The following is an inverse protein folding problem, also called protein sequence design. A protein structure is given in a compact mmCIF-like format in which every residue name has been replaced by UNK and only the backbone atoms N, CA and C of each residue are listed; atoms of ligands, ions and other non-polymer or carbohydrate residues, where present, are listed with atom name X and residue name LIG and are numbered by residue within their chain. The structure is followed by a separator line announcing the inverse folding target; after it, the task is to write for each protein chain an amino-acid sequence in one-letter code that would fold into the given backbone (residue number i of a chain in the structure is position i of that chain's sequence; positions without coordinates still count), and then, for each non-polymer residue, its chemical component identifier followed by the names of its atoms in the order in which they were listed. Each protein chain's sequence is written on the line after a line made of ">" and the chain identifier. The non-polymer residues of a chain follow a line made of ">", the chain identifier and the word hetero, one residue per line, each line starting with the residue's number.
data_IF_560574960605
#
_entry.id   IF_560574960605
#
_cell.length_a   1.000
_cell.length_b   1.000
_cell.length_c   1.000
_cell.angle_alpha   90.00
_cell.angle_beta   90.00
_cell.angle_gamma   90.00
#
_symmetry.space_group_name_H-M   'P 1'
#
loop_
_entity.id
_entity.type
_entity.pdbx_description
1 polymer ?
#
# COMPACT_ATOMS: atom_id res chain seq x y z
N UNK A 1 14.58 9.88 -20.40
CA UNK A 1 15.43 10.68 -21.05
C UNK A 1 15.97 11.12 -19.82
N UNK A 2 15.43 11.57 -18.47
CA UNK A 2 16.04 11.83 -17.26
C UNK A 2 16.27 10.92 -16.23
N UNK A 3 15.88 9.57 -16.39
CA UNK A 3 16.22 8.52 -15.62
C UNK A 3 17.69 8.00 -16.22
N UNK A 4 17.93 8.17 -17.24
CA UNK A 4 18.98 7.55 -18.04
C UNK A 4 20.21 8.52 -17.43
N UNK A 5 20.01 9.73 -17.90
CA UNK A 5 20.70 10.87 -16.90
C UNK A 5 21.26 10.89 -15.85
N UNK A 6 20.01 10.36 -14.93
CA UNK A 6 20.47 10.40 -13.21
C UNK A 6 21.23 8.83 -13.01
N UNK A 7 21.61 7.90 -14.45
CA UNK A 7 22.36 7.06 -13.96
C UNK A 7 23.55 6.99 -14.18
N UNK A 8 23.67 8.04 -15.49
CA UNK A 8 25.27 8.60 -15.83
C UNK A 8 25.69 9.03 -15.35
N UNK A 9 24.58 10.10 -14.43
CA UNK A 9 25.05 11.04 -13.09
C UNK A 9 25.87 10.64 -11.84
N UNK A 10 25.26 9.62 -11.48
CA UNK A 10 25.12 8.23 -10.19
C UNK A 10 26.79 7.90 -10.23
N UNK A 11 26.87 7.70 -11.55
CA UNK A 11 28.74 7.59 -11.53
C UNK A 11 29.51 8.21 -11.54
N UNK A 12 29.25 9.76 -11.47
CA UNK A 12 30.45 10.60 -11.03
C UNK A 12 29.87 11.14 -9.67
N UNK A 13 29.82 10.46 -8.78
CA UNK A 13 29.32 10.76 -7.42
C UNK A 13 29.39 12.52 -7.21
N UNK A 14 30.68 13.39 -7.07
CA UNK A 14 31.15 14.87 -7.11
C UNK A 14 29.73 15.43 -8.40
N UNK A 15 29.40 15.68 -9.36
CA UNK A 15 28.42 15.95 -10.29
C UNK A 15 27.33 15.79 -9.22
N UNK A 16 26.30 14.13 -9.14
CA UNK A 16 25.66 14.42 -8.48
C UNK A 16 25.39 14.99 -7.12
N UNK A 17 26.03 15.28 -6.33
CA UNK A 17 26.18 16.08 -4.95
C UNK A 17 26.15 17.55 -5.54
N UNK A 18 26.91 18.28 -6.03
CA UNK A 18 26.88 19.55 -6.30
C UNK A 18 25.46 19.50 -6.93
N UNK A 19 25.06 19.08 -8.12
CA UNK A 19 23.25 19.18 -8.30
C UNK A 19 22.29 18.69 -7.50
N UNK A 20 22.50 18.11 -6.59
CA UNK A 20 21.32 18.04 -4.98
C UNK A 20 22.06 19.01 -4.30
N UNK A 21 23.06 19.75 -4.51
CA UNK A 21 23.02 20.86 -2.94
C UNK A 21 22.51 22.21 -3.90
N UNK A 22 22.94 22.45 -5.33
CA UNK A 22 21.79 23.78 -6.32
C UNK A 22 20.42 23.28 -6.20
N UNK A 23 19.81 22.14 -6.14
CA UNK A 23 18.20 21.78 -6.00
C UNK A 23 17.75 21.76 -4.53
N UNK A 24 18.57 21.90 -3.77
CA UNK A 24 18.35 21.55 -2.29
C UNK A 24 17.25 23.25 -1.43
N UNK A 25 18.00 24.15 -2.06
CA UNK A 25 16.66 25.30 -1.93
C UNK A 25 15.11 25.16 -2.51
N UNK A 26 15.85 24.64 -3.53
CA UNK A 26 14.36 24.94 -4.51
C UNK A 26 13.14 23.61 -3.77
N UNK A 27 13.96 22.31 -3.34
CA UNK A 27 13.17 21.19 -3.05
C UNK A 27 12.47 21.67 -1.37
N UNK A 28 13.49 22.38 -0.61
CA UNK A 28 12.88 22.99 0.58
C UNK A 28 11.50 24.24 0.11
N UNK A 29 11.67 24.80 -0.87
CA UNK A 29 10.47 25.22 -0.69
C UNK A 29 9.26 24.66 -1.24
N UNK A 30 9.49 24.00 -2.54
CA UNK A 30 8.68 22.51 -2.71
C UNK A 30 8.10 21.57 -1.66
N UNK A 31 8.83 21.43 -0.92
CA UNK A 31 8.22 20.49 0.53
C UNK A 31 7.50 21.52 1.58
N UNK A 32 8.11 22.77 1.93
CA UNK A 32 7.22 23.72 2.35
C UNK A 32 6.17 24.03 2.17
N UNK A 33 5.43 24.36 0.59
CA UNK A 33 4.41 24.49 -0.24
C UNK A 33 3.81 23.03 -0.02
N UNK A 34 4.00 22.06 -0.37
CA UNK A 34 3.47 20.85 -0.42
C UNK A 34 2.41 20.47 1.68
N UNK A 35 3.49 21.15 2.30
CA UNK A 35 3.40 21.09 3.65
C UNK A 35 1.88 21.95 3.85
N UNK A 36 2.27 22.97 3.76
CA UNK A 36 1.15 24.20 3.90
C UNK A 36 -0.47 23.98 2.96
N UNK A 37 -0.16 23.15 2.07
CA UNK A 37 -1.04 22.23 1.05
C UNK A 37 -1.80 21.73 1.82
N UNK A 38 -0.62 20.38 2.42
CA UNK A 38 -1.24 19.55 3.36
C UNK A 38 -2.30 20.03 4.70
N UNK A 39 -1.78 20.67 5.08
CA UNK A 39 -2.49 21.46 6.42
C UNK A 39 -3.46 22.55 6.58
N UNK A 40 -3.25 23.00 4.72
CA UNK A 40 -4.86 23.19 4.71
C UNK A 40 -6.01 22.62 4.50
N UNK A 41 -5.37 21.37 3.72
CA UNK A 41 -6.58 20.26 3.52
C UNK A 41 -6.85 19.01 5.02
N UNK A 42 -5.99 19.27 5.82
CA UNK A 42 -6.02 18.43 6.92
C UNK A 42 -7.01 19.17 7.76
N UNK A 43 -7.08 20.12 8.19
CA UNK A 43 -7.82 21.47 8.57
C UNK A 43 -9.43 20.97 8.45
N UNK A 44 -9.12 20.84 6.98
CA UNK A 44 -11.00 21.02 6.60
C UNK A 44 -11.62 19.49 6.64
N UNK A 45 -10.07 18.21 6.67
CA UNK A 45 -10.83 17.45 6.78
C UNK A 45 -10.92 16.47 8.18
N UNK A 46 -10.40 17.38 9.01
CA UNK A 46 -10.80 16.87 10.58
C UNK A 46 -12.16 16.25 10.97
N UNK A 47 -12.27 15.29 11.00
CA UNK A 47 -13.35 14.60 11.73
C UNK A 47 -13.78 14.94 12.57
N UNK A 48 -14.85 15.78 13.16
CA UNK A 48 -15.13 15.45 14.57
C UNK A 48 -15.52 14.16 15.11
N UNK A 49 -14.61 13.84 15.91
CA UNK A 49 -14.94 12.58 16.75
C UNK A 49 -16.42 12.50 17.16
N UNK A 50 -17.39 11.72 16.57
CA UNK A 50 -18.45 11.37 17.20
C UNK A 50 -18.16 10.58 18.93
N UNK A 51 -18.72 10.68 20.00
CA UNK A 51 -18.55 10.15 21.07
C UNK A 51 -19.75 9.30 21.33
N UNK A 52 -20.15 8.56 20.15
CA UNK A 52 -21.31 7.31 19.80
C UNK A 52 -20.84 6.73 21.33
N UNK A 53 -21.69 6.21 21.68
CA UNK A 53 -21.92 4.93 22.99
C UNK A 53 -21.14 3.85 22.08
N UNK A 54 -19.72 2.87 22.37
CA UNK A 54 -19.02 2.14 21.63
C UNK A 54 -19.80 0.87 22.56
N UNK A 55 -20.08 0.15 21.96
CA UNK A 55 -20.76 -0.89 22.15
C UNK A 55 -20.06 -2.06 23.01
N UNK A 56 -18.62 -2.04 22.21
CA UNK A 56 -17.35 -2.99 22.96
C UNK A 56 -16.24 -1.96 23.24
N UNK A 57 -15.14 -2.32 24.07
CA UNK A 57 -14.35 -1.51 24.65
C UNK A 57 -12.63 -2.59 24.30
N UNK A 58 -12.67 -3.33 23.39
CA UNK A 58 -11.35 -4.34 23.70
C UNK A 58 -9.98 -3.60 23.95
N UNK A 59 -9.39 -4.49 24.85
CA UNK A 59 -8.11 -3.98 25.00
C UNK A 59 -7.06 -4.13 23.99
N UNK A 60 -6.46 -3.16 23.13
CA UNK A 60 -5.69 -3.13 22.47
C UNK A 60 -3.90 -3.12 22.39
N UNK A 61 -3.62 -4.22 22.61
CA UNK A 61 -1.64 -4.34 23.02
C UNK A 61 -1.54 -3.96 22.12
N UNK A 62 -0.17 -2.53 22.17
CA UNK A 62 0.35 -2.37 21.49
C UNK A 62 1.87 -2.72 21.50
N UNK A 63 2.46 -3.22 20.30
CA UNK A 63 4.02 -3.88 20.54
C UNK A 63 4.98 -3.43 19.87
N UNK A 64 5.86 -2.87 20.44
CA UNK A 64 7.25 -2.48 19.93
C UNK A 64 8.45 -3.37 20.46
N UNK A 65 8.92 -4.03 18.96
CA UNK A 65 10.51 -4.61 19.24
C UNK A 65 11.23 -3.19 18.98
N UNK A 66 12.61 -3.07 19.98
CA UNK A 66 13.35 -2.12 20.40
C UNK A 66 14.63 -3.31 20.07
N UNK A 67 15.74 -2.44 19.29
CA UNK A 67 17.05 -2.01 19.41
C UNK A 67 18.04 -1.39 19.20
N UNK A 68 18.33 -0.72 20.20
CA UNK A 68 19.51 0.69 19.81
C UNK A 68 19.05 1.57 19.80
N UNK A 69 18.28 1.91 20.31
CA UNK A 69 16.68 2.84 19.69
C UNK A 69 17.69 4.38 20.38
N UNK A 70 17.58 5.59 19.62
CA UNK A 70 17.92 6.78 20.80
C UNK A 70 16.60 7.16 21.41
N UNK A 71 17.47 7.22 22.58
CA UNK A 71 16.23 7.81 23.97
C UNK A 71 15.65 8.39 23.84
N UNK A 72 15.60 9.96 22.68
CA UNK A 72 14.49 11.05 22.67
C UNK A 72 13.43 9.87 21.47
N UNK A 73 13.57 9.19 20.68
CA UNK A 73 12.32 9.00 19.93
C UNK A 73 11.90 7.97 20.49
N UNK A 74 12.70 6.96 21.65
CA UNK A 74 11.98 6.17 22.11
C UNK A 74 10.96 6.98 22.80
N UNK A 75 11.16 7.82 23.78
CA UNK A 75 10.58 8.36 24.72
C UNK A 75 9.23 9.29 23.75
N UNK A 76 9.16 9.94 22.65
CA UNK A 76 8.31 10.16 21.58
C UNK A 76 7.68 9.51 21.35
N UNK A 77 7.96 8.27 21.17
CA UNK A 77 6.97 6.71 20.81
C UNK A 77 6.13 6.70 21.91
N UNK A 78 6.63 6.39 23.32
CA UNK A 78 6.07 5.92 24.47
C UNK A 78 4.88 7.08 24.63
N UNK A 79 5.53 8.32 24.59
CA UNK A 79 4.51 9.62 25.06
C UNK A 79 3.41 9.38 24.09
N UNK A 80 3.05 9.27 22.65
CA UNK A 80 2.47 8.99 21.65
C UNK A 80 1.65 8.02 21.90
N UNK A 81 2.13 7.25 22.29
CA UNK A 81 0.79 6.07 23.08
C UNK A 81 -0.13 6.09 24.53
N UNK A 82 0.84 7.05 25.55
CA UNK A 82 0.56 7.77 26.66
C UNK A 82 -0.93 8.75 26.26
N UNK A 83 -0.31 9.69 25.64
CA UNK A 83 -1.43 10.67 24.79
C UNK A 83 -2.61 10.27 24.18
N UNK A 84 -3.08 9.02 23.71
CA UNK A 84 -3.91 8.20 23.01
C UNK A 84 -5.49 8.59 23.74
N UNK A 85 -5.97 9.01 23.35
CA UNK A 85 -7.60 9.23 23.21
C UNK A 85 -8.72 8.18 24.35
N UNK A 86 -8.26 7.02 23.40
CA UNK A 86 -8.78 5.41 23.95
C UNK A 86 -8.21 5.07 25.04
N UNK A 87 -8.47 4.74 26.09
CA UNK A 87 -7.97 4.23 27.26
C UNK A 87 -7.78 3.07 27.41
N UNK A 88 -8.59 1.83 27.15
CA UNK A 88 -8.02 0.59 27.08
C UNK A 88 -6.89 -0.06 26.17
N UNK A 89 -5.78 0.00 26.28
CA UNK A 89 -4.73 -0.23 25.74
C UNK A 89 -3.52 -1.22 27.07
N UNK A 90 -2.52 -1.54 26.46
CA UNK A 90 -1.79 -2.13 27.00
C UNK A 90 -0.02 -1.69 26.21
N UNK A 91 0.84 -1.16 26.41
CA UNK A 91 2.26 -1.22 25.18
C UNK A 91 2.67 -2.45 25.88
N UNK A 92 3.41 -2.97 24.84
CA UNK A 92 4.39 -4.12 25.58
C UNK A 92 6.27 -3.81 24.89
N UNK A 93 7.17 -3.92 25.27
CA UNK A 93 8.34 -3.24 25.19
C UNK A 93 9.19 -4.59 24.71
N UNK A 94 9.48 -4.58 23.72
CA UNK A 94 10.79 -5.67 23.43
C UNK A 94 11.78 -5.32 22.94
N UNK A 95 13.23 -5.33 24.47
CA UNK A 95 14.55 -4.89 23.73
C UNK A 95 14.73 -6.20 23.39
N UNK A 96 15.34 -6.06 22.36
CA UNK A 96 16.23 -7.55 21.29
C UNK A 96 17.69 -7.46 21.58
N UNK A 97 17.84 -7.58 22.57
CA UNK A 97 19.32 -7.49 23.43
C UNK A 97 20.05 -6.32 23.08
N UNK A 98 19.86 -4.85 22.89
CA UNK A 98 20.43 -4.10 22.91
C UNK A 98 22.23 -3.49 23.81
N UNK A 99 22.81 -3.30 23.30
CA UNK A 99 24.33 -2.87 23.62
C UNK A 99 24.52 -1.85 24.54
N UNK A 100 23.51 -1.14 24.04
CA UNK A 100 23.72 0.22 25.06
C UNK A 100 22.58 0.33 26.21
N UNK A 101 23.22 -0.14 27.42
CA UNK A 101 22.39 -0.37 28.76
C UNK A 101 21.70 0.96 29.19
N UNK A 102 21.77 2.35 28.47
CA UNK A 102 21.14 3.30 28.90
C UNK A 102 19.46 3.22 28.63
N UNK A 103 19.68 2.56 26.88
CA UNK A 103 18.15 1.98 26.70
C UNK A 103 17.58 1.35 27.50
N UNK A 104 18.12 0.33 27.98
CA UNK A 104 17.46 -0.97 29.06
C UNK A 104 16.76 -0.07 30.34
N UNK A 105 17.47 0.42 30.57
CA UNK A 105 17.53 1.47 31.96
C UNK A 105 16.73 2.30 31.72
N UNK A 106 16.06 3.39 30.79
CA UNK A 106 15.40 4.51 30.68
C UNK A 106 14.09 3.33 30.07
N UNK A 107 13.79 2.07 29.49
CA UNK A 107 12.76 1.45 29.29
C UNK A 107 12.12 0.96 30.96
N UNK A 108 13.13 0.44 31.70
CA UNK A 108 12.83 -0.10 33.41
C UNK A 108 12.39 0.78 33.76
N UNK A 109 12.48 2.01 33.77
CA UNK A 109 12.03 3.05 34.84
C UNK A 109 11.08 3.43 34.32
N UNK A 110 10.54 3.91 32.94
CA UNK A 110 9.12 4.52 32.40
C UNK A 110 8.23 3.27 33.09
N UNK A 111 8.70 1.98 32.63
CA UNK A 111 7.82 0.47 32.59
C UNK A 111 7.57 0.40 34.58
N UNK A 112 8.18 0.75 35.26
CA UNK A 112 7.67 1.13 36.74
C UNK A 112 7.31 2.14 37.22
N UNK A 113 6.85 3.13 36.59
CA UNK A 113 5.89 4.60 36.85
C UNK A 113 4.89 4.02 36.07
N UNK A 114 4.32 3.60 35.25
CA UNK A 114 3.35 2.91 34.14
C UNK A 114 2.50 1.37 34.28
N UNK A 115 1.76 1.20 34.77
CA UNK A 115 0.85 -0.47 35.31
C UNK A 115 0.83 -1.09 33.68
N UNK A 116 0.72 -0.06 32.65
CA UNK A 116 -0.02 -0.08 31.19
C UNK A 116 1.29 -0.58 30.58
N UNK A 117 2.46 -0.02 30.94
CA UNK A 117 3.74 -0.18 30.01
C UNK A 117 4.63 -1.53 30.61
N UNK A 118 4.81 -2.25 30.35
CA UNK A 118 5.60 -3.50 30.54
C UNK A 118 6.35 -4.24 29.00
N UNK A 119 7.46 -4.25 30.13
CA UNK A 119 8.78 -4.38 29.22
C UNK A 119 9.48 -5.38 29.35
N UNK A 120 9.92 -6.28 28.68
CA UNK A 120 11.21 -7.13 27.93
C UNK A 120 12.05 -7.07 27.88
N UNK A 121 12.99 -7.62 28.21
CA UNK A 121 14.86 -7.82 27.66
C UNK A 121 14.99 -9.62 27.29
N UNK A 122 15.50 -8.92 26.26
CA UNK A 122 16.01 -10.92 25.24
C UNK A 122 17.66 -10.63 25.62
N UNK A 123 17.93 -12.31 26.12
CA UNK A 123 19.24 -12.20 26.72
C UNK A 123 19.76 -11.82 25.28
N UNK A 124 19.88 -12.46 23.85
CA UNK A 124 20.25 -12.19 22.31
C UNK A 124 19.73 -11.59 21.61
N UNK A 125 20.07 -11.06 20.80
CA UNK A 125 19.26 -10.68 19.74
C UNK A 125 18.89 -11.47 18.79
N UNK A 126 17.49 -11.55 18.64
CA UNK A 126 16.57 -12.21 17.44
C UNK A 126 16.05 -11.54 16.40
N UNK A 127 16.47 -10.80 16.09
CA UNK A 127 16.10 -10.07 15.39
C UNK A 127 14.43 -9.14 15.10
N UNK A 128 13.90 -8.25 14.61
CA UNK A 128 12.94 -7.72 14.73
C UNK A 128 11.37 -8.62 14.71
N UNK A 129 11.64 -9.68 14.25
CA UNK A 129 10.33 -10.74 13.86
C UNK A 129 10.32 -11.69 14.96
N UNK A 130 12.00 -11.77 15.53
CA UNK A 130 11.51 -12.57 17.27
C UNK A 130 11.31 -11.68 18.88
N UNK A 131 11.68 -10.42 18.58
CA UNK A 131 11.22 -9.17 19.53
C UNK A 131 9.69 -9.28 19.18
N UNK A 132 8.78 -9.05 17.97
CA UNK A 132 7.60 -8.45 17.70
C UNK A 132 6.78 -9.88 18.59
N UNK A 133 7.38 -11.34 17.70
CA UNK A 133 6.93 -12.47 18.12
C UNK A 133 6.91 -12.69 19.89
N UNK A 134 8.04 -12.07 20.10
CA UNK A 134 8.13 -12.21 22.09
C UNK A 134 6.83 -11.52 22.37
N UNK A 135 6.66 -10.06 22.18
CA UNK A 135 5.43 -9.26 22.71
C UNK A 135 4.51 -9.94 22.49
N UNK A 136 3.90 -10.00 20.95
CA UNK A 136 2.84 -10.70 21.00
C UNK A 136 2.34 -11.72 21.55
N UNK A 137 3.29 -12.86 21.99
CA UNK A 137 2.91 -13.92 23.36
C UNK A 137 2.58 -13.18 24.68
N UNK A 138 3.09 -12.23 24.85
CA UNK A 138 2.92 -11.65 26.33
C UNK A 138 1.81 -10.30 26.30
N UNK A 139 1.47 -9.96 24.90
CA UNK A 139 -0.16 -9.25 25.07
C UNK A 139 -1.29 -10.10 25.31
N UNK A 140 -2.08 -9.36 25.96
CA UNK A 140 -3.33 -9.52 26.68
C UNK A 140 -4.19 -9.05 25.88
N UNK A 141 -4.48 -8.22 25.22
CA UNK A 141 -5.51 -7.18 24.51
C UNK A 141 -5.70 -8.47 23.16
N UNK A 142 -7.10 -8.36 22.56
CA UNK A 142 -8.04 -8.92 21.67
C UNK A 142 -7.43 -7.98 20.32
N UNK A 143 -6.90 -7.13 20.05
CA UNK A 143 -6.07 -7.19 18.91
C UNK A 143 -4.54 -6.49 19.34
N UNK A 144 -3.63 -6.59 18.49
CA UNK A 144 -2.55 -6.58 18.69
C UNK A 144 -2.34 -5.08 17.08
N UNK A 145 -1.67 -3.97 18.04
CA UNK A 145 -0.97 -2.75 17.08
C UNK A 145 0.30 -2.80 16.89
N UNK A 146 0.78 -2.95 15.68
CA UNK A 146 2.92 -2.82 15.66
C UNK A 146 3.01 -2.04 15.20
N UNK A 147 4.03 -1.31 15.99
CA UNK A 147 4.10 0.13 16.65
C UNK A 147 6.25 -0.48 16.53
N UNK A 148 6.47 0.94 15.37
CA UNK A 148 8.35 0.71 15.51
C UNK A 148 8.50 1.46 15.99
N UNK A 149 9.99 1.86 17.21
CA UNK A 149 10.53 2.39 18.22
C UNK A 149 10.49 3.18 18.19
N UNK A 150 11.04 4.14 16.66
CA UNK A 150 11.18 5.63 16.60
C UNK A 150 10.30 6.29 15.81
N UNK A 151 8.92 5.60 15.65
CA UNK A 151 7.70 6.10 14.69
C UNK A 151 6.68 6.45 16.25
N UNK A 152 6.03 7.38 15.48
CA UNK A 152 4.38 7.49 16.85
C UNK A 152 3.00 7.23 15.91
N UNK A 153 2.21 7.48 17.53
CA UNK A 153 0.73 7.32 16.57
C UNK A 153 0.56 8.58 16.87
N UNK A 154 -0.93 8.95 15.94
CA UNK A 154 -1.62 10.22 16.06
C UNK A 154 -2.84 9.80 17.43
N UNK A 155 -2.79 10.99 18.28
CA UNK A 155 -3.40 10.70 19.35
C UNK A 155 -5.03 9.91 19.35
N UNK A 156 -5.83 10.04 18.44
CA UNK A 156 -6.64 9.40 17.89
C UNK A 156 -6.67 8.11 17.06
N UNK A 157 -5.47 6.97 17.13
CA UNK A 157 -5.12 6.19 16.34
C UNK A 157 -5.94 5.10 16.74
N UNK A 158 -5.67 4.88 18.25
CA UNK A 158 -6.78 3.81 18.88
C UNK A 158 -8.27 4.21 18.75
N UNK A 159 -8.46 4.91 19.10
CA UNK A 159 -10.10 5.17 19.20
C UNK A 159 -10.38 4.97 17.80
N UNK A 160 -9.82 6.00 16.78
CA UNK A 160 -10.39 5.02 14.91
C UNK A 160 -10.08 3.54 15.21
N UNK A 161 -9.61 3.16 15.64
CA UNK A 161 -9.40 1.55 15.08
C UNK A 161 -10.77 0.88 15.97
N UNK A 162 -10.76 1.32 17.16
CA UNK A 162 -12.08 1.04 18.09
C UNK A 162 -13.24 1.12 17.75
N UNK A 163 -13.37 2.29 17.00
CA UNK A 163 -15.11 3.00 16.15
C UNK A 163 -14.94 1.40 15.13
N UNK A 164 -14.08 1.49 14.32
CA UNK A 164 -14.19 -0.03 13.33
C UNK A 164 -14.67 -0.78 13.58
N UNK A 165 -14.12 -1.31 14.67
CA UNK A 165 -14.13 -2.44 15.23
C UNK A 165 -15.94 -2.69 15.81
N UNK A 166 -16.22 -1.56 16.15
CA UNK A 166 -17.59 -1.18 16.86
C UNK A 166 -18.68 -1.01 15.28
N UNK A 167 -18.43 -0.29 14.37
CA UNK A 167 -18.71 -0.26 12.46
C UNK A 167 -18.86 -1.53 12.08
N UNK A 168 -17.78 -2.56 11.66
CA UNK A 168 -17.74 -3.81 10.61
C UNK A 168 -17.31 -4.96 11.80
N UNK A 169 -18.72 -5.51 11.61
CA UNK A 169 -18.70 -7.23 12.02
C UNK A 169 -17.81 -7.92 11.76
N UNK A 170 -16.93 -8.69 12.90
CA UNK A 170 -16.22 -9.46 12.39
C UNK A 170 -14.83 -9.15 11.56
N UNK A 171 -14.36 -8.00 12.22
CA UNK A 171 -13.07 -7.31 11.30
C UNK A 171 -11.85 -7.81 12.30
N UNK A 172 -10.78 -8.39 10.98
CA UNK A 172 -9.45 -8.57 11.44
C UNK A 172 -8.30 -8.18 11.42
N UNK A 173 -8.39 -7.59 10.26
CA UNK A 173 -7.24 -6.94 10.03
C UNK A 173 -7.39 -5.25 9.36
N UNK A 174 -6.81 -4.24 10.38
CA UNK A 174 -7.08 -3.14 9.77
C UNK A 174 -5.88 -2.33 9.40
N UNK A 175 -5.89 -1.24 8.91
CA UNK A 175 -4.66 -0.54 8.40
C UNK A 175 -5.23 1.06 8.23
N UNK A 176 -3.73 1.95 8.26
CA UNK A 176 -4.50 3.28 8.44
C UNK A 176 -3.77 4.04 7.15
N UNK A 177 -3.93 5.57 6.70
CA UNK A 177 -2.84 6.35 6.69
C UNK A 177 -1.53 6.39 7.42
N UNK A 178 -0.72 7.07 6.75
CA UNK A 178 0.96 7.49 7.16
C UNK A 178 1.10 8.92 6.98
N UNK A 179 2.06 9.58 7.69
CA UNK A 179 2.73 10.70 7.12
C UNK A 179 3.98 10.63 7.74
N UNK A 180 4.81 11.45 6.56
CA UNK A 180 6.42 11.06 7.35
C UNK A 180 6.93 12.34 8.06
N UNK A 181 7.65 12.30 9.24
CA UNK A 181 8.54 13.08 9.90
C UNK A 181 9.93 13.35 9.68
N UNK A 182 10.15 14.44 9.45
CA UNK A 182 11.56 14.97 9.24
C UNK A 182 12.22 14.92 11.02
N UNK A 183 13.57 14.87 10.62
CA UNK A 183 14.42 15.26 12.08
C UNK A 183 14.35 15.70 13.02
N UNK A 184 13.34 17.13 12.56
CA UNK A 184 12.34 18.44 13.27
C UNK A 184 11.20 17.71 13.70
N UNK A 185 10.64 17.18 13.35
CA UNK A 185 9.63 16.54 14.14
C UNK A 185 8.00 16.86 13.19
N UNK A 186 8.97 17.97 11.21
CA UNK A 186 7.90 18.33 10.84
C UNK A 186 7.29 17.86 9.55
N UNK A 187 5.70 17.12 9.44
CA UNK A 187 5.42 16.67 8.53
C UNK A 187 5.64 16.81 7.33
N UNK A 188 5.87 15.66 6.16
CA UNK A 188 5.78 15.94 4.87
C UNK A 188 5.42 14.36 4.47
N UNK A 189 5.20 14.20 2.44
CA UNK A 189 4.65 13.54 2.13
C UNK A 189 3.44 12.63 2.98
N UNK A 190 2.39 12.70 3.12
CA UNK A 190 1.51 12.18 3.43
C UNK A 190 1.15 10.80 2.44
N UNK A 191 1.17 9.90 2.99
CA UNK A 191 0.96 8.31 2.29
C UNK A 191 -0.64 8.25 2.63
N UNK A 192 -1.56 8.36 1.19
CA UNK A 192 -3.14 7.94 1.65
C UNK A 192 -3.56 6.90 0.77
N UNK A 193 -3.64 5.52 1.08
CA UNK A 193 -3.89 4.35 1.19
C UNK A 193 -5.14 4.07 0.68
N UNK A 194 -5.19 2.85 -0.72
CA UNK A 194 -6.85 2.55 -0.86
C UNK A 194 -7.14 1.90 0.12
N UNK A 195 -8.39 1.46 0.06
CA UNK A 195 -9.11 0.33 0.66
C UNK A 195 -8.45 -0.91 0.13
N UNK A 196 -8.81 -2.27 0.47
CA UNK A 196 -8.09 -3.30 0.25
C UNK A 196 -8.10 -3.59 -1.19
N UNK A 197 -6.65 -3.99 -1.22
CA UNK A 197 -6.76 -3.90 -2.81
C UNK A 197 -5.10 -4.87 -2.99
N UNK A 198 -5.33 -6.14 -3.05
CA UNK A 198 -4.44 -7.26 -3.49
C UNK A 198 -3.57 -7.48 -4.22
N UNK A 199 -3.60 -6.71 -5.65
CA UNK A 199 -2.98 -6.34 -6.64
C UNK A 199 -1.95 -5.61 -6.46
N UNK A 200 -2.21 -4.07 -5.83
CA UNK A 200 -1.67 -3.20 -5.26
C UNK A 200 -0.39 -4.15 -3.99
N UNK A 201 -1.34 -4.68 -3.16
CA UNK A 201 -0.54 -5.24 -2.36
C UNK A 201 0.89 -5.96 -2.79
N UNK A 202 0.75 -7.01 -3.65
CA UNK A 202 1.91 -7.56 -4.44
C UNK A 202 2.51 -6.45 -5.28
N UNK A 203 1.89 -5.90 -5.61
CA UNK A 203 4.07 -4.53 -6.09
C UNK A 203 4.17 -3.83 -4.95
N UNK A 204 3.45 -3.46 -4.17
CA UNK A 204 4.49 -2.71 -3.22
C UNK A 204 3.71 -2.90 -1.80
N UNK A 205 4.38 -2.95 -0.52
CA UNK A 205 4.16 -3.12 0.60
C UNK A 205 3.30 -1.95 1.30
N UNK A 206 1.79 -1.85 0.74
CA UNK A 206 1.65 -0.63 0.54
C UNK A 206 0.75 -0.11 2.21
N UNK A 207 0.20 -1.24 3.25
CA UNK A 207 0.35 -1.11 4.61
C UNK A 207 0.67 -0.50 5.41
N UNK A 208 2.04 -0.95 5.28
CA UNK A 208 3.14 -0.63 6.59
C UNK A 208 2.61 -0.79 7.80
N UNK A 209 2.10 0.92 7.74
CA UNK A 209 1.79 1.01 9.18
C UNK A 209 0.46 1.85 9.14
N UNK A 210 0.03 2.58 10.39
CA UNK A 210 -0.50 1.62 11.79
C UNK A 210 -1.19 0.19 11.34
N UNK A 211 -0.73 -1.01 11.13
CA UNK A 211 -1.48 -2.28 11.00
C UNK A 211 -2.09 -2.59 12.25
N UNK A 212 -2.81 -3.13 12.34
CA UNK A 212 -3.59 -3.48 13.97
C UNK A 212 -4.30 -4.83 13.49
N UNK A 213 -4.30 -6.32 13.71
CA UNK A 213 -4.46 -7.43 14.23
C UNK A 213 -5.19 -8.46 15.06
N UNK A 214 -6.19 -9.04 14.58
CA UNK A 214 -6.95 -9.56 16.02
C UNK A 214 -6.05 -10.63 16.30
N UNK A 215 -5.95 -10.40 17.57
CA UNK A 215 -4.30 -11.47 18.22
C UNK A 215 -4.59 -12.48 18.25
N UNK A 216 -6.05 -13.43 17.72
CA UNK A 216 -6.20 -14.85 17.78
C UNK A 216 -6.11 -15.39 16.27
N UNK A 217 -6.22 -14.74 15.87
CA UNK A 217 -6.08 -14.90 14.41
C UNK A 217 -4.37 -14.84 13.82
N UNK A 218 -4.03 -13.81 14.69
CA UNK A 218 -2.58 -13.30 14.12
C UNK A 218 -1.53 -14.50 15.13
N UNK A 219 -2.14 -15.30 15.60
CA UNK A 219 -0.92 -16.04 16.74
C UNK A 219 -1.47 -17.94 15.67
N UNK A 220 -2.89 -18.24 15.51
CA UNK A 220 -3.31 -18.73 14.38
C UNK A 220 -2.23 -18.74 13.05
N UNK A 221 -2.45 -17.99 12.41
CA UNK A 221 -0.80 -17.88 11.50
C UNK A 221 0.62 -17.50 11.68
N UNK A 222 1.00 -17.87 13.17
CA UNK A 222 2.15 -18.19 13.81
C UNK A 222 3.04 -17.03 14.11
N UNK A 223 2.26 -15.62 13.62
CA UNK A 223 2.47 -14.37 13.73
C UNK A 223 4.04 -14.16 12.72
N UNK A 224 5.30 -13.01 13.24
CA UNK A 224 5.89 -13.24 11.68
C UNK A 224 7.31 -14.02 11.62
N UNK A 225 7.67 -13.85 10.49
CA UNK A 225 8.48 -15.06 10.45
C UNK A 225 9.93 -14.89 9.87
N UNK A 226 11.02 -15.14 10.99
CA UNK A 226 12.25 -14.75 10.28
C UNK A 226 13.12 -15.05 9.53
N UNK A 227 12.20 -15.88 8.22
CA UNK A 227 13.05 -16.24 7.01
C UNK A 227 12.73 -15.18 6.47
N UNK A 228 12.55 -13.86 6.47
CA UNK A 228 12.05 -13.13 5.92
C UNK A 228 12.23 -11.74 6.31
N UNK A 229 13.33 -11.41 7.22
CA UNK A 229 13.61 -10.29 8.02
C UNK A 229 14.11 -9.42 6.42
N UNK A 230 13.94 -7.75 7.25
CA UNK A 230 13.97 -6.82 6.31
C UNK A 230 12.75 -6.81 5.38
N UNK A 231 11.39 -7.93 5.16
CA UNK A 231 10.19 -7.59 4.88
C UNK A 231 9.52 -9.02 5.64
N UNK A 232 9.43 -8.23 6.89
CA UNK A 232 8.95 -9.57 7.82
C UNK A 232 6.95 -9.60 7.76
N UNK A 233 7.26 -8.08 7.88
CA UNK A 233 5.61 -7.56 7.66
C UNK A 233 4.75 -7.91 6.46
N UNK A 234 5.50 -7.37 5.08
CA UNK A 234 4.93 -7.24 4.42
C UNK A 234 4.80 -8.96 3.69
N UNK A 235 5.05 -10.53 4.19
CA UNK A 235 4.99 -11.39 4.55
C UNK A 235 4.30 -11.49 4.77
N UNK A 236 4.03 -11.39 6.65
CA UNK A 236 2.84 -11.05 7.26
C UNK A 236 1.44 -11.09 5.95
N UNK A 237 1.44 -9.58 5.66
CA UNK A 237 0.11 -9.08 5.49
C UNK A 237 -0.14 -9.75 4.37
N UNK A 238 0.63 -10.44 3.44
CA UNK A 238 0.39 -11.40 1.84
C UNK A 238 -0.06 -12.93 2.67
N UNK A 239 0.29 -13.07 4.10
CA UNK A 239 -0.08 -14.37 4.91
C UNK A 239 -1.67 -14.64 5.43
N UNK A 240 -1.83 -13.23 5.89
CA UNK A 240 -2.96 -12.42 6.60
C UNK A 240 -4.40 -12.32 5.36
N UNK A 241 -3.70 -11.69 4.22
CA UNK A 241 -4.86 -11.94 3.34
C UNK A 241 -5.29 -12.44 2.28
N UNK A 242 -4.46 -13.63 2.35
CA UNK A 242 -4.04 -14.76 1.74
C UNK A 242 -5.06 -15.79 2.35
N UNK A 243 -5.52 -15.83 3.98
CA UNK A 243 -6.26 -16.07 4.54
C UNK A 243 -7.92 -15.54 5.26
N UNK A 244 -7.72 -14.29 4.88
CA UNK A 244 -8.89 -13.19 5.06
C UNK A 244 -9.75 -13.20 3.52
N UNK A 245 -11.50 -13.10 3.74
CA UNK A 245 -12.21 -12.43 3.12
C UNK A 245 -11.77 -10.92 3.05
N UNK A 246 -12.34 -10.48 1.87
CA UNK A 246 -11.56 -9.24 1.81
C UNK A 246 -13.11 -8.35 2.88
N UNK A 247 -14.63 -8.50 3.31
CA UNK A 247 -15.04 -7.73 4.47
C UNK A 247 -13.71 -8.07 5.48
N UNK A 248 -13.60 -8.71 5.75
CA UNK A 248 -12.59 -8.74 7.08
C UNK A 248 -11.17 -7.91 7.24
N UNK A 249 -11.11 -6.83 6.00
CA UNK A 249 -10.12 -6.54 6.09
C UNK A 249 -10.19 -4.66 5.96
N UNK A 250 -9.79 -3.84 7.15
CA UNK A 250 -10.49 -3.05 7.05
C UNK A 250 -9.49 -1.35 6.92
N UNK A 251 -9.79 -0.51 5.61
CA UNK A 251 -8.56 0.36 5.66
C UNK A 251 -10.19 1.50 6.73
N UNK A 252 -8.54 2.46 7.61
CA UNK A 252 -9.18 3.62 8.37
C UNK A 252 -8.33 4.57 7.65
N UNK A 253 -9.22 5.62 6.81
CA UNK A 253 -8.68 6.88 5.84
C UNK A 253 -8.20 7.72 6.77
N UNK A 254 -7.54 7.65 7.54
CA UNK A 254 -6.78 8.83 8.51
C UNK A 254 -5.30 8.65 8.91
N UNK A 255 -4.76 9.58 8.94
CA UNK A 255 -3.50 9.77 9.08
C UNK A 255 -3.41 9.43 10.61
N UNK A 256 -3.42 8.56 10.86
CA UNK A 256 -3.24 8.08 12.23
C UNK A 256 -1.68 7.32 12.73
N UNK A 257 -0.90 7.62 11.71
CA UNK A 257 1.39 7.06 12.17
C UNK A 257 1.94 8.30 11.43
N UNK A 258 2.83 8.32 12.19
CA UNK A 258 3.77 8.93 12.11
C UNK A 258 5.02 8.60 11.84
N UNK A 259 5.77 8.39 10.19
CA UNK A 259 6.95 7.79 9.96
C UNK A 259 8.27 8.64 10.17
N UNK A 260 9.23 8.20 11.40
CA UNK A 260 10.08 9.13 11.53
C UNK A 260 11.54 8.23 10.37
N UNK A 261 11.59 9.44 9.26
CA UNK A 261 12.50 9.50 9.05
C UNK A 261 14.00 9.81 9.28
N UNK A 262 15.50 8.85 9.35
CA UNK A 262 16.36 9.34 9.95
C UNK A 262 17.44 9.05 8.68
N UNK A 263 18.84 8.87 9.21
CA UNK A 263 19.70 8.24 8.20
C UNK A 263 19.62 6.95 8.28
N UNK A 264 19.27 6.26 9.44
CA UNK A 264 19.40 4.84 9.40
C UNK A 264 18.33 4.32 8.86
N UNK A 265 17.31 4.81 8.81
CA UNK A 265 15.69 4.44 7.94
C UNK A 265 16.22 3.23 7.45
N UNK A 266 15.84 1.86 7.16
CA UNK A 266 16.04 0.76 6.49
C UNK A 266 14.98 1.33 4.89
N UNK A 267 14.26 2.36 4.90
CA UNK A 267 13.58 2.32 3.39
C UNK A 267 14.69 3.34 2.70
N UNK A 268 15.57 4.11 3.38
CA UNK A 268 16.33 4.82 2.45
C UNK A 268 17.13 4.60 0.93
N UNK A 269 17.94 3.39 1.81
CA UNK A 269 18.56 2.69 0.39
C UNK A 269 18.59 1.46 0.96
N UNK A 270 17.40 1.01 -0.64
CA UNK A 270 17.31 -0.35 -0.65
C UNK A 270 18.49 -1.30 -1.85
N UNK A 271 18.78 -0.60 -2.37
CA UNK A 271 20.39 -0.92 -3.24
C UNK A 271 21.44 -1.10 -2.17
N UNK A 272 21.60 -0.58 -1.10
CA UNK A 272 23.08 -0.81 -0.06
C UNK A 272 22.37 -2.12 0.30
N UNK A 273 21.55 -2.27 0.52
CA UNK A 273 20.52 -4.00 1.59
C UNK A 273 20.20 -5.05 0.32
N UNK A 274 20.73 -5.88 -0.42
CA UNK A 274 20.53 -7.07 -0.89
C UNK A 274 19.52 -8.12 -1.00
N UNK A 275 19.87 -8.30 0.49
CA UNK A 275 19.17 -9.51 1.24
C UNK A 275 17.68 -8.82 1.35
N UNK A 276 17.43 -7.60 1.52
CA UNK A 276 15.65 -7.36 1.86
C UNK A 276 15.14 -7.44 0.39
N UNK A 277 15.85 -7.17 -0.71
CA UNK A 277 15.35 -7.44 -2.19
C UNK A 277 14.84 -8.83 -2.43
N UNK A 278 15.95 -9.74 -1.65
CA UNK A 278 15.65 -11.18 -2.12
C UNK A 278 14.64 -11.70 -0.77
N UNK A 279 14.44 -11.15 -0.13
CA UNK A 279 13.51 -11.53 1.06
C UNK A 279 12.27 -11.59 0.14
N UNK A 280 12.04 -9.80 0.00
CA UNK A 280 10.89 -8.82 -0.84
C UNK A 280 10.39 -10.61 -2.02
N UNK A 281 11.27 -10.65 -2.86
CA UNK A 281 11.12 -11.44 -3.98
C UNK A 281 10.48 -13.03 -3.25
N UNK A 282 11.28 -13.57 -2.63
CA UNK A 282 10.74 -14.99 -2.10
C UNK A 282 9.58 -14.42 -1.40
N UNK A 283 9.14 -13.96 -0.72
CA UNK A 283 8.00 -13.49 -0.18
C UNK A 283 6.54 -13.59 -0.95
N UNK A 284 7.13 -12.57 -2.16
CA UNK A 284 6.15 -13.11 -2.87
C UNK A 284 5.94 -14.04 -4.04
N UNK A 285 7.18 -14.76 -4.40
CA UNK A 285 6.96 -15.85 -5.15
C UNK A 285 6.45 -17.01 -4.22
N UNK A 286 6.67 -17.08 -2.89
CA UNK A 286 5.33 -17.70 -2.10
C UNK A 286 4.48 -17.47 -1.89
N UNK A 287 4.06 -16.59 -1.56
CA UNK A 287 2.44 -16.43 -1.83
C UNK A 287 1.63 -16.31 -3.51
N UNK A 288 2.58 -16.20 -4.47
CA UNK A 288 1.83 -17.08 -5.94
C UNK A 288 1.95 -18.26 -5.81
N UNK A 289 3.10 -18.97 -5.15
CA UNK A 289 2.64 -20.66 -4.80
C UNK A 289 1.60 -21.14 -3.63
N UNK A 290 1.60 -20.54 -3.00
CA UNK A 290 0.81 -20.60 -2.42
C UNK A 290 -0.79 -20.81 -2.52
N UNK A 291 -0.89 -19.50 -3.46
CA UNK A 291 -2.05 -19.07 -4.10
C UNK A 291 -2.37 -20.00 -5.15
N UNK A 292 -1.48 -20.74 -5.52
CA UNK A 292 -1.66 -21.53 -6.71
C UNK A 292 -1.72 -20.76 -8.10
N UNK A 293 -1.23 -19.69 -7.95
CA UNK A 293 -1.42 -18.94 -9.13
C UNK A 293 -0.36 -19.16 -9.99
N UNK A 294 -0.51 -18.78 -11.19
CA UNK A 294 0.01 -19.11 -12.83
C UNK A 294 0.93 -17.97 -12.98
N UNK A 295 2.16 -17.68 -12.06
CA UNK A 295 2.57 -16.30 -12.74
C UNK A 295 4.14 -16.08 -12.13
N UNK A 296 5.08 -15.08 -13.01
CA UNK A 296 6.36 -14.93 -12.96
C UNK A 296 5.88 -13.60 -11.84
N UNK A 297 7.02 -13.76 -10.84
CA UNK A 297 7.05 -12.36 -10.08
C UNK A 297 8.77 -11.69 -10.54
N UNK A 298 8.01 -10.30 -10.63
CA UNK A 298 9.15 -9.30 -11.69
C UNK A 298 9.55 -8.23 -11.31
N UNK A 299 10.76 -7.64 -10.61
CA UNK A 299 11.25 -6.51 -9.72
C UNK A 299 11.10 -5.70 -10.75
N UNK A 300 10.24 -4.29 -10.59
CA UNK A 300 10.55 -3.15 -11.45
C UNK A 300 11.22 -2.90 -11.88
N UNK A 301 12.46 -2.47 -13.32
CA UNK A 301 13.52 -1.96 -13.39
C UNK A 301 13.68 -0.51 -13.38
N UNK A 302 12.78 0.32 -12.76
CA UNK A 302 12.82 2.00 -12.57
C UNK A 302 13.07 1.96 -11.51
N UNK A 303 11.83 1.61 -10.79
CA UNK A 303 11.33 1.52 -9.48
C UNK A 303 11.90 0.18 -8.66
N UNK A 304 13.20 0.64 -7.95
CA UNK A 304 13.35 -1.05 -7.05
C UNK A 304 12.98 -1.73 -6.00
N UNK A 305 11.57 -0.59 -5.20
CA UNK A 305 10.87 -1.26 -4.26
C UNK A 305 9.85 -2.07 -4.96
N UNK A 306 9.30 -1.30 -6.27
CA UNK A 306 8.10 -2.31 -6.81
C UNK A 306 8.49 -3.73 -7.40
N UNK A 307 7.52 -4.19 -7.65
CA UNK A 307 7.40 -5.50 -7.88
C UNK A 307 5.74 -5.89 -8.97
N UNK A 308 5.69 -6.81 -9.85
CA UNK A 308 4.82 -6.97 -10.47
C UNK A 308 4.43 -8.30 -10.65
N UNK A 309 3.41 -9.25 -10.71
CA UNK A 309 2.99 -10.62 -11.36
C UNK A 309 2.46 -10.33 -12.58
N UNK A 310 3.61 -10.75 -13.71
CA UNK A 310 3.12 -11.67 -14.90
C UNK A 310 2.60 -12.70 -14.78
N UNK A 311 1.31 -12.96 -14.92
CA UNK A 311 0.40 -14.04 -15.36
C UNK A 311 0.67 -14.56 -17.00
N UNK A 312 1.16 -15.96 -16.20
CA UNK A 312 0.67 -17.17 -17.92
C UNK A 312 0.07 -17.00 -18.51
N UNK A 313 -0.07 -16.96 -20.01
CA UNK A 313 -0.98 -16.72 -21.39
C UNK A 313 -1.36 -18.21 -21.62
N UNK A 314 -2.37 -18.65 -22.22
CA UNK A 314 -2.55 -19.53 -23.49
C UNK A 314 -1.42 -19.01 -24.70
N UNK A 315 -0.99 -19.98 -25.45
CA UNK A 315 -0.23 -19.58 -26.95
C UNK A 315 -2.00 -19.45 -27.93
N UNK A 316 -1.73 -18.56 -28.64
CA UNK A 316 -2.97 -18.19 -29.64
C UNK A 316 -3.85 -17.65 -29.28
N UNK A 317 -4.02 -16.94 -28.20
CA UNK A 317 -5.13 -16.02 -27.95
C UNK A 317 -4.77 -15.09 -28.75
N UNK A 318 -5.99 -14.52 -29.46
CA UNK A 318 -7.02 -13.84 -30.48
C UNK A 318 -7.59 -12.72 -30.18
N UNK A 319 -6.76 -11.46 -31.15
CA UNK A 319 -7.33 -9.84 -30.30
C UNK A 319 -8.42 -9.27 -31.66
N UNK A 320 -9.16 -8.23 -31.21
CA UNK A 320 -9.50 -7.89 -32.09
C UNK A 320 -9.91 -6.26 -31.50
N UNK A 321 -9.58 -5.32 -32.14
CA UNK A 321 -10.00 -3.68 -31.71
C UNK A 321 -11.10 -3.09 -32.13
N UNK A 322 -11.87 -2.58 -30.92
CA UNK A 322 -13.27 -1.75 -31.56
C UNK A 322 -13.68 -0.76 -31.08
N UNK A 323 -13.64 -0.32 -31.82
CA UNK A 323 -13.88 1.77 -31.46
C UNK A 323 -15.13 1.68 -30.19
N UNK A 324 -14.99 2.34 -29.62
CA UNK A 324 -16.45 3.37 -28.57
C UNK A 324 -17.41 3.42 -29.48
N UNK A 325 -18.99 3.48 -29.13
CA UNK A 325 -19.55 3.92 -30.05
C UNK A 325 -20.93 3.95 -29.08
N UNK A 326 -21.19 4.87 -28.19
CA UNK A 326 -22.17 5.33 -27.47
C UNK A 326 -23.49 4.31 -28.38
N UNK A 327 -23.86 4.88 -29.52
CA UNK A 327 -25.15 3.97 -30.25
C UNK A 327 -25.36 2.66 -30.50
N UNK A 328 -24.27 2.09 -29.76
CA UNK A 328 -24.35 0.64 -30.06
C UNK A 328 -24.10 -0.01 -29.05
N UNK A 329 -24.51 -1.42 -28.60
CA UNK A 329 -24.62 -2.05 -27.37
C UNK A 329 -23.43 -3.26 -27.53
N UNK A 330 -23.07 -4.23 -26.55
CA UNK A 330 -22.65 -5.34 -26.29
C UNK A 330 -23.02 -6.47 -27.28
N UNK A 331 -24.28 -6.47 -27.67
CA UNK A 331 -24.82 -7.29 -28.37
C UNK A 331 -24.18 -7.51 -30.03
N UNK A 332 -24.39 -6.29 -30.00
CA UNK A 332 -23.39 -5.54 -31.63
C UNK A 332 -21.93 -6.21 -31.65
N UNK A 333 -20.75 -6.42 -30.68
CA UNK A 333 -19.91 -6.90 -30.87
C UNK A 333 -20.01 -8.13 -30.87
N UNK A 334 -20.65 -9.13 -29.92
CA UNK A 334 -20.87 -10.44 -29.43
C UNK A 334 -21.21 -10.91 -30.65
N UNK A 335 -22.02 -10.35 -31.92
CA UNK A 335 -22.12 -11.15 -33.07
C UNK A 335 -21.17 -10.65 -34.00
N UNK A 336 -19.96 -10.38 -34.18
CA UNK A 336 -19.61 -9.89 -35.10
C UNK A 336 -17.76 -9.74 -34.83
N UNK A 337 -17.54 -9.95 -33.48
CA UNK A 337 -16.10 -10.36 -32.98
C UNK A 337 -15.72 -11.35 -32.18
N UNK A 338 -15.19 -12.74 -33.15
CA UNK A 338 -14.96 -13.96 -32.73
C UNK A 338 -13.64 -13.94 -31.58
N UNK A 339 -13.21 -13.14 -31.74
CA UNK A 339 -12.10 -12.96 -31.05
C UNK A 339 -12.16 -13.24 -29.16
N UNK A 340 -10.65 -13.73 -29.11
CA UNK A 340 -11.02 -14.37 -27.56
C UNK A 340 -10.62 -12.84 -26.75
N UNK A 341 -10.19 -12.09 -26.78
CA UNK A 341 -10.06 -10.50 -26.38
C UNK A 341 -10.53 -9.91 -27.38
N UNK A 342 -11.87 -9.11 -26.61
CA UNK A 342 -11.91 -7.71 -27.43
C UNK A 342 -11.20 -6.15 -26.88
N UNK A 343 -10.41 -5.56 -27.49
CA UNK A 343 -9.82 -4.21 -27.18
C UNK A 343 -10.84 -3.41 -27.36
N UNK A 344 -11.71 -2.37 -26.52
CA UNK A 344 -12.23 -1.46 -26.75
C UNK A 344 -11.83 -0.18 -26.91
N UNK A 345 -11.43 0.75 -27.40
CA UNK A 345 -10.82 2.22 -27.46
C UNK A 345 -11.69 2.92 -28.08
N UNK A 346 -11.28 4.51 -27.50
CA UNK A 346 -11.40 5.70 -28.20
C UNK A 346 -10.81 6.08 -30.38
N UNK A 347 -9.90 5.65 -29.87
CA UNK A 347 -9.54 5.41 -31.46
C UNK A 347 -8.35 3.98 -31.78
N UNK A 348 -8.31 4.04 -32.85
CA UNK A 348 -7.74 2.64 -33.35
C UNK A 348 -6.23 2.94 -32.41
N UNK A 349 -5.77 1.55 -31.96
CA UNK A 349 -4.68 1.53 -31.43
C UNK A 349 -3.43 0.69 -32.33
N UNK A 350 -2.63 0.79 -32.14
CA UNK A 350 -1.00 -0.09 -31.83
C UNK A 350 -0.35 0.04 -31.04
N UNK A 351 -0.81 -1.33 -30.56
CA UNK A 351 0.02 -1.74 -29.11
C UNK A 351 1.26 -2.18 -29.03
N UNK A 352 2.13 -1.89 -28.30
CA UNK A 352 3.37 -2.08 -28.33
C UNK A 352 3.42 -3.66 -27.23
N UNK A 353 2.94 -3.81 -26.20
CA UNK A 353 3.24 -5.47 -25.34
C UNK A 353 2.09 -6.04 -24.99
N UNK A 354 1.65 -6.74 -25.55
CA UNK A 354 0.41 -7.59 -25.06
C UNK A 354 0.49 -8.82 -24.27
N UNK A 355 1.72 -9.04 -24.23
CA UNK A 355 1.91 -9.98 -22.91
C UNK A 355 1.29 -9.96 -21.81
N UNK A 356 1.53 -8.67 -21.39
CA UNK A 356 1.42 -8.46 -19.75
C UNK A 356 0.15 -8.03 -19.69
N UNK A 357 -0.80 -7.54 -20.73
CA UNK A 357 -2.12 -7.80 -20.95
C UNK A 357 -3.30 -9.01 -20.55
N UNK A 358 -2.73 -9.96 -21.63
CA UNK A 358 -3.30 -11.10 -21.53
C UNK A 358 -3.53 -11.78 -20.44
N UNK A 359 -2.59 -12.06 -19.87
CA UNK A 359 -2.38 -12.56 -18.46
C UNK A 359 -3.54 -12.04 -17.62
N UNK A 360 -3.30 -10.88 -17.44
CA UNK A 360 -4.88 -10.35 -16.49
C UNK A 360 -5.82 -10.23 -16.66
N UNK A 361 -6.09 -9.73 -17.95
CA UNK A 361 -7.54 -10.04 -18.65
C UNK A 361 -8.27 -11.18 -18.56
N UNK A 362 -7.56 -12.44 -18.90
CA UNK A 362 -7.80 -13.67 -18.78
C UNK A 362 -8.25 -14.38 -16.94
N UNK A 363 -7.37 -13.34 -16.14
CA UNK A 363 -7.71 -14.00 -14.48
C UNK A 363 -9.25 -13.64 -14.74
N UNK A 364 -10.04 -14.75 -13.89
CA UNK A 364 -11.21 -14.99 -13.85
C UNK A 364 -11.98 -13.71 -13.08
N UNK A 365 -11.05 -12.94 -11.49
CA UNK A 365 -11.57 -12.28 -10.96
C UNK A 365 -11.37 -10.65 -11.62
N UNK A 366 -10.93 -10.78 -12.93
CA UNK A 366 -10.02 -9.25 -13.70
C UNK A 366 -11.44 -9.14 -14.73
N UNK A 367 -12.77 -8.37 -14.67
CA UNK A 367 -13.51 -7.68 -15.60
C UNK A 367 -12.61 -7.61 -16.69
N UNK A 368 -12.10 -6.74 -16.88
CA UNK A 368 -11.60 -5.27 -17.68
C UNK A 368 -9.84 -4.91 -17.13
N UNK A 369 -9.24 -4.85 -18.11
CA UNK A 369 -7.86 -4.47 -17.89
C UNK A 369 -7.74 -2.86 -18.67
N UNK A 370 -7.10 -1.83 -17.96
CA UNK A 370 -6.95 -0.18 -18.27
C UNK A 370 -5.25 -0.56 -18.58
N UNK A 371 -4.81 -0.06 -19.70
CA UNK A 371 -3.38 0.37 -19.71
C UNK A 371 -3.03 1.54 -19.46
N UNK A 372 -1.42 1.75 -19.12
CA UNK A 372 -0.98 3.01 -18.82
C UNK A 372 -1.03 4.27 -20.28
N UNK A 373 -1.46 5.02 -20.35
CA UNK A 373 -1.65 6.17 -21.54
C UNK A 373 -0.15 6.83 -21.22
N UNK A 374 0.26 7.07 -22.63
CA UNK A 374 1.36 7.71 -22.19
C UNK A 374 1.12 8.92 -21.80
N UNK A 375 0.28 9.66 -21.84
CA UNK A 375 0.17 11.27 -20.95
C UNK A 375 -0.27 10.96 -19.79
N UNK A 376 0.49 11.56 -18.79
CA UNK A 376 0.43 11.69 -17.56
C UNK A 376 -0.64 11.94 -17.04
N UNK A 377 -1.15 13.45 -17.80
CA UNK A 377 -2.57 13.99 -17.30
C UNK A 377 -3.86 13.14 -17.37
N UNK A 378 -3.90 12.20 -18.69
CA UNK A 378 -4.77 11.53 -19.01
C UNK A 378 -5.25 10.55 -18.36
N UNK A 379 -3.72 9.90 -17.92
CA UNK A 379 -3.65 8.54 -16.98
C UNK A 379 -4.54 9.28 -15.52
N UNK A 380 -3.83 10.26 -15.13
CA UNK A 380 -4.24 11.04 -13.72
C UNK A 380 -6.06 11.52 -13.59
N UNK A 381 -6.49 11.84 -14.95
CA UNK A 381 -7.54 11.79 -14.65
C UNK A 381 -8.89 10.78 -15.00
N UNK A 382 -8.12 9.52 -15.92
CA UNK A 382 -9.24 8.74 -15.74
C UNK A 382 -8.92 8.00 -14.71
N UNK A 383 -7.65 7.97 -13.54
CA UNK A 383 -7.37 7.63 -11.80
C UNK A 383 -8.40 8.18 -11.42
N UNK A 384 -9.26 9.93 -11.77
CA UNK A 384 -9.89 10.39 -10.38
C UNK A 384 -11.32 10.11 -10.55
N UNK A 385 -11.14 9.44 -11.54
CA UNK A 385 -12.78 9.04 -11.64
C UNK A 385 -13.19 7.78 -11.12
N UNK A 386 -12.04 7.27 -10.21
CA UNK A 386 -11.97 5.79 -9.86
C UNK A 386 -11.48 5.75 -8.51
N UNK A 387 -10.20 6.42 -8.28
CA UNK A 387 -10.18 6.43 -6.95
C UNK A 387 -10.66 7.33 -5.88
N UNK A 388 -10.46 6.59 -4.91
CA UNK A 388 -11.52 7.60 -3.51
C UNK A 388 -11.12 9.11 -3.40
N UNK A 389 -12.42 10.26 -3.90
CA UNK A 389 -11.84 11.32 -4.11
C UNK A 389 -10.76 12.04 -2.99
N UNK A 390 -10.70 11.50 -1.83
CA UNK A 390 -9.44 11.74 -1.44
C UNK A 390 -8.02 11.67 -1.46
N UNK A 391 -7.85 10.15 -2.09
CA UNK A 391 -6.55 9.82 -3.02
C UNK A 391 -6.43 10.75 -3.99
N UNK A 392 -7.34 11.14 -4.90
CA UNK A 392 -7.37 12.38 -6.39
C UNK A 392 -6.76 13.66 -5.52
N UNK A 393 -7.54 14.01 -4.74
CA UNK A 393 -6.98 15.23 -4.09
C UNK A 393 -5.53 14.91 -3.53
N UNK A 394 -5.47 14.50 -2.61
CA UNK A 394 -3.88 14.22 -2.65
C UNK A 394 -3.04 13.64 -3.95
N UNK A 395 -3.39 13.25 -4.60
CA UNK A 395 -2.55 13.20 -6.02
C UNK A 395 -2.06 14.28 -6.86
N UNK A 396 -3.25 15.38 -6.78
CA UNK A 396 -3.16 16.80 -6.99
C UNK A 396 -2.43 17.76 -6.45
N UNK A 397 -2.97 17.60 -5.47
CA UNK A 397 -1.63 18.25 -3.77
C UNK A 397 -0.70 18.43 -4.26
N UNK A 398 0.26 16.68 -4.55
CA UNK A 398 1.57 16.38 -4.15
C UNK A 398 2.02 16.58 -5.14
N UNK A 399 3.07 17.09 -5.50
CA UNK A 399 4.05 17.14 -6.38
C UNK A 399 4.29 16.25 -7.10
N UNK A 400 4.72 16.19 -9.00
CA UNK A 400 4.97 15.39 -9.42
C UNK A 400 6.04 14.38 -9.02
N UNK A 401 6.92 14.87 -8.36
CA UNK A 401 8.11 13.48 -7.84
C UNK A 401 7.89 13.51 -6.33
N UNK A 402 6.41 13.20 -5.98
CA UNK A 402 6.19 12.89 -4.69
C UNK A 402 6.29 11.23 -5.04
N UNK A 403 6.50 10.37 -3.82
CA UNK A 403 6.68 9.05 -3.63
C UNK A 403 5.33 8.34 -4.23
N UNK A 404 4.09 9.07 -3.09
CA UNK A 404 2.54 8.51 -3.44
C UNK A 404 2.34 8.93 -5.12
N UNK A 405 2.41 9.73 -5.02
CA UNK A 405 1.75 10.12 -7.11
C UNK A 405 2.41 8.83 -7.55
N UNK A 406 4.15 8.67 -7.05
CA UNK A 406 4.59 8.16 -8.68
C UNK A 406 4.19 6.16 -8.05
N UNK A 407 4.01 5.91 -6.98
CA UNK A 407 3.37 4.72 -6.53
C UNK A 407 2.28 4.23 -7.50
N UNK A 408 0.93 5.49 -7.06
CA UNK A 408 -0.48 5.10 -8.26
C UNK A 408 -0.42 4.80 -9.42
N UNK A 409 0.84 5.39 -9.95
CA UNK A 409 1.12 5.42 -11.26
C UNK A 409 1.67 4.46 -12.10
N UNK A 410 2.96 4.01 -11.43
CA UNK A 410 3.81 2.67 -11.64
C UNK A 410 3.57 1.24 -11.13
N UNK A 411 2.29 1.14 -10.10
CA UNK A 411 1.95 0.22 -9.37
C UNK A 411 0.60 -0.55 -10.42
N UNK A 412 0.46 -2.09 -10.03
CA UNK A 412 -1.12 -2.69 -10.35
C UNK A 412 -1.84 -2.16 -9.49
N UNK A 413 -2.84 -1.92 -9.18
CA UNK A 413 -4.11 -1.55 -8.55
C UNK A 413 -5.58 -1.92 -8.97
N UNK A 414 -6.33 -2.49 -8.19
CA UNK A 414 -8.06 -2.92 -8.54
C UNK A 414 -8.59 -1.91 -8.37
N UNK A 415 -9.26 -1.50 -9.61
CA UNK A 415 -10.32 -0.09 -9.78
C UNK A 415 -11.67 -1.04 -9.80
N UNK A 416 -12.71 0.03 -9.43
CA UNK A 416 -14.01 -0.09 -9.57
C UNK A 416 -14.79 0.08 -10.85
N UNK A 417 -15.99 0.88 -10.94
CA UNK A 417 -16.42 1.74 -12.41
C UNK A 417 -15.21 2.22 -12.34
N UNK A 418 -14.89 2.17 -13.95
CA UNK A 418 -14.03 3.49 -14.87
C UNK A 418 -14.38 3.78 -15.94
N UNK A 419 -13.84 5.14 -15.89
CA UNK A 419 -13.98 5.61 -17.25
C UNK A 419 -12.71 5.52 -18.12
N UNK A 420 -12.07 5.13 -19.22
CA UNK A 420 -10.37 4.57 -19.57
C UNK A 420 -10.90 4.76 -20.98
N UNK A 421 -10.29 5.35 -22.05
CA UNK A 421 -9.92 5.74 -23.53
C UNK A 421 -9.93 4.16 -24.14
N UNK A 422 -9.21 3.69 -23.61
CA UNK A 422 -8.69 2.04 -24.00
C UNK A 422 -9.34 1.16 -22.51
N UNK A 423 -10.04 -0.20 -22.70
CA UNK A 423 -10.29 -1.12 -22.36
C UNK A 423 -9.86 -2.79 -22.67
N UNK A 424 -9.37 -3.20 -21.82
CA UNK A 424 -8.91 -5.14 -22.49
C UNK A 424 -9.89 -5.81 -21.67
N UNK A 425 -11.54 -6.63 -22.70
CA UNK A 425 -11.95 -7.18 -22.12
C UNK A 425 -11.99 -8.86 -22.58
N UNK A 426 -11.92 -10.02 -21.86
CA UNK A 426 -12.01 -11.32 -22.03
C UNK A 426 -13.76 -11.19 -23.30
N UNK A 427 -13.72 -11.46 -24.14
CA UNK A 427 -14.98 -11.70 -24.93
C UNK A 427 -16.04 -12.34 -24.57
N UNK A 428 -15.88 -13.86 -23.30
CA UNK A 428 -16.65 -14.63 -22.38
C UNK A 428 -17.06 -14.00 -21.74
N UNK A 429 -16.45 -12.89 -21.11
CA UNK A 429 -17.15 -11.96 -19.51
C UNK A 429 -17.88 -11.25 -20.58
N UNK A 430 -17.96 -10.80 -21.82
CA UNK A 430 -19.00 -10.04 -22.29
C UNK A 430 -20.09 -10.60 -22.28
N UNK A 431 -20.49 -11.77 -22.51
CA UNK A 431 -21.57 -12.78 -22.38
C UNK A 431 -22.28 -13.06 -21.20
N UNK A 432 -21.52 -12.56 -19.91
CA UNK A 432 -21.95 -12.30 -18.49
C UNK A 432 -22.70 -10.93 -17.72
N UNK A 433 -22.70 -10.31 -19.01
CA UNK A 433 -23.66 -8.84 -19.16
C UNK A 433 -24.74 -8.77 -19.90
N UNK A 434 -25.17 -7.69 -19.48
CA UNK A 434 -26.79 -7.75 -20.60
C UNK A 434 -25.79 -7.29 -22.14
N UNK A 435 -26.59 -7.53 -23.24
CA UNK A 435 -26.42 -7.28 -24.37
C UNK A 435 -26.96 -5.87 -24.72
N UNK A 436 -27.79 -5.35 -23.98
CA UNK A 436 -28.35 -4.33 -23.96
C UNK A 436 -27.12 -3.04 -23.24
N UNK A 437 -26.11 -3.47 -22.89
CA UNK A 437 -25.01 -2.82 -22.08
C UNK A 437 -24.58 -1.94 -23.17
N UNK A 438 -24.60 -0.40 -22.93
CA UNK A 438 -24.12 0.67 -24.10
C UNK A 438 -22.30 0.61 -24.09
N UNK A 439 -21.71 0.75 -24.84
CA UNK A 439 -20.65 0.49 -25.74
C UNK A 439 -19.64 1.57 -25.69
N UNK A 440 -19.43 1.46 -23.91
CA UNK A 440 -18.28 2.71 -23.63
C UNK A 440 -17.79 2.16 -22.56
N UNK A 441 -17.04 2.63 -22.22
CA UNK A 441 -16.00 2.06 -20.77
C UNK A 441 -16.64 1.84 -19.91
N UNK A 442 -17.41 3.09 -18.82
CA UNK A 442 -17.96 3.17 -17.71
C UNK A 442 -19.24 1.92 -17.65
N UNK A 443 -20.34 1.93 -18.94
CA UNK A 443 -21.16 1.10 -18.89
C UNK A 443 -21.05 -0.68 -18.95
N UNK A 444 -19.57 -0.86 -19.60
CA UNK A 444 -19.08 -2.49 -19.54
C UNK A 444 -18.53 -2.34 -18.32
N UNK A 445 -17.46 -1.10 -17.89
CA UNK A 445 -17.03 -1.52 -16.85
C UNK A 445 -17.82 -1.74 -15.12
N UNK A 446 -18.93 -0.70 -15.22
CA UNK A 446 -20.24 -1.37 -14.38
C UNK A 446 -20.91 -2.48 -14.45
N UNK A 447 -21.25 -3.11 -15.32
CA UNK A 447 -21.55 -4.09 -15.51
C UNK A 447 -20.87 -5.26 -15.27
N UNK A 448 -19.60 -5.12 -15.48
CA UNK A 448 -18.67 -6.55 -15.30
C UNK A 448 -18.29 -6.17 -13.80
N UNK A 449 -18.52 -5.34 -12.79
CA UNK A 449 -18.40 -5.40 -11.88
C UNK A 449 -19.43 -5.92 -10.83
N UNK A 450 -21.00 -5.72 -11.55
CA UNK A 450 -22.36 -5.86 -11.14
C UNK A 450 -22.24 -7.89 -10.85
N UNK A 451 -21.05 -7.91 -11.37
CA UNK A 451 -21.04 -9.84 -11.89
C UNK A 451 -19.71 -9.88 -10.55
N UNK A 452 -19.24 -9.24 -9.76
CA UNK A 452 -18.35 -9.67 -9.14
C UNK A 452 -16.55 -9.56 -9.55
N UNK A 453 -16.77 -9.07 -10.67
CA UNK A 453 -15.47 -8.77 -11.30
C UNK A 453 -15.01 -7.54 -10.97
N UNK A 454 -13.66 -7.49 -11.32
CA UNK A 454 -12.62 -6.22 -10.87
C UNK A 454 -12.18 -5.58 -12.03
N UNK A 455 -12.08 -4.31 -12.13
CA UNK A 455 -11.25 -3.72 -12.99
C UNK A 455 -9.99 -3.35 -12.51
N UNK A 456 -9.06 -3.68 -13.28
CA UNK A 456 -7.67 -3.84 -13.34
C UNK A 456 -6.78 -2.62 -13.93
N UNK A 457 -6.32 -1.61 -13.35
CA UNK A 457 -4.90 -0.40 -14.37
C UNK A 457 -3.81 -1.27 -13.85
N UNK A 458 -2.99 -1.88 -15.40
CA UNK A 458 -2.03 -2.07 -15.26
C UNK A 458 -0.68 -0.92 -16.10
N UNK A 459 0.04 -0.74 -15.48
CA UNK A 459 1.13 0.37 -15.81
C UNK A 459 1.91 -0.12 -17.19
N UNK A 460 2.24 -1.41 -16.66
CA UNK A 460 3.07 -2.23 -17.77
C UNK A 460 2.82 -2.23 -18.79
N UNK A 461 1.78 -2.09 -19.19
CA UNK A 461 0.68 -2.42 -21.00
C UNK A 461 0.85 -0.61 -21.29
N UNK A 462 1.59 -0.71 -21.95
CA UNK A 462 2.32 0.78 -22.83
C UNK A 462 1.30 1.36 -24.13
N UNK A 463 0.38 1.59 -24.46
CA UNK A 463 -0.11 2.37 -25.67
C UNK A 463 0.46 3.73 -25.88
N UNK A 464 1.06 3.53 -27.08
CA UNK A 464 1.42 4.73 -27.73
C UNK A 464 0.99 5.37 -29.07
N UNK A 465 0.44 6.11 -29.06
CA UNK A 465 0.51 7.33 -30.46
C UNK A 465 1.54 6.43 -31.82
N UNK A 466 1.22 6.37 -32.39
CA UNK A 466 2.49 6.13 -33.83
C UNK A 466 2.48 7.93 -34.11
N UNK A 467 3.41 8.25 -33.99
CA UNK A 467 4.28 9.65 -34.01
C UNK A 467 4.03 9.93 -35.95
#
# INVERSE_FOLDING_TARGET
>A
MLQNLKNKIKGKKSIYMFLLTLLYPYRKYLDSRQRKIYEAWNRKNENIVNNEKMRNNPLISIVVPTYNTPIEYLRDMIQSVENQSYTNWELIIVDDASPNSNVRDEISNISKDNVKIKSFFLKKNRHIAGATNYGIKKANGEYIGLLDHDDMLHKDALLSVVEKINEVSGVKFLYTDEIKLDENGRQYQPFFKPDWNGDFLRSINYITHFAVIQREFLIKLKCEDGNYNGTQDWELFLRITRNLQPNHIVHIPKILYYWRVHKNSTAMDLDAKPYVVDAQKKALEDDVRLRKVKARVIRDPMYGAQWYLQYYTHKGVSLSNVLFDSTKNIGDVLDKEPSDVVIFSEKPINCINFRDAMGDVLRKDIGAVIPKIMNEEQVINNLISILNKRIVECIHMLNRRSFTRHIYLTSKYNLGEAYAPIIFVERKKLNLINRSTRMDSESITAALCSKEMRTLYNPYIIIGEKR
#
